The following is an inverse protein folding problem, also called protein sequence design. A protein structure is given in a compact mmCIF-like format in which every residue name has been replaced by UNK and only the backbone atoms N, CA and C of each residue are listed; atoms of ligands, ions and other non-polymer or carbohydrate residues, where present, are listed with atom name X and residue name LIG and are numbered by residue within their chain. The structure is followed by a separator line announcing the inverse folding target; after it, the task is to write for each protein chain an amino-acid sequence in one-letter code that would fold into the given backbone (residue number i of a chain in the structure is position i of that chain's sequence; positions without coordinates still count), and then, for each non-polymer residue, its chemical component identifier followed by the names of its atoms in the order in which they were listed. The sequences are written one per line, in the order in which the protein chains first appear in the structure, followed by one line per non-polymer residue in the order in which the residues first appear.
data_IF_420618827937
#
_entry.id   IF_420618827937
#
_cell.length_a   1.000
_cell.length_b   1.000
_cell.length_c   1.000
_cell.angle_alpha   90.00
_cell.angle_beta   90.00
_cell.angle_gamma   90.00
#
_symmetry.space_group_name_H-M   'P 1'
#
loop_
_entity.id
_entity.type
_entity.pdbx_description
1 polymer ?
#
# COMPACT_ATOMS: atom_id res chain seq x y z
N UNK A 1 9.29 31.81 51.92
CA UNK A 1 8.47 31.61 50.46
C UNK A 1 10.01 31.28 49.07
N UNK A 2 9.93 29.91 48.81
CA UNK A 2 10.90 30.21 47.90
C UNK A 2 10.90 30.69 46.73
N UNK A 3 11.61 31.17 46.04
CA UNK A 3 11.45 31.94 44.75
C UNK A 3 10.74 30.94 43.55
N UNK A 4 9.76 31.12 42.73
CA UNK A 4 9.05 30.13 41.96
C UNK A 4 10.18 29.69 41.00
N UNK A 5 10.11 28.53 40.26
CA UNK A 5 11.38 28.30 39.15
C UNK A 5 11.42 29.07 38.30
N UNK A 6 10.35 29.96 38.35
CA UNK A 6 10.38 30.63 37.07
C UNK A 6 10.93 32.14 36.87
N UNK A 7 11.15 32.70 38.51
CA UNK A 7 12.01 33.67 38.54
C UNK A 7 13.89 33.61 38.28
N UNK A 8 14.21 32.25 38.79
CA UNK A 8 15.65 31.68 38.26
C UNK A 8 15.80 32.01 36.46
N UNK A 9 15.08 31.47 35.78
CA UNK A 9 15.06 31.70 34.31
C UNK A 9 14.58 32.72 33.89
N UNK A 10 14.07 33.62 34.32
CA UNK A 10 13.62 34.96 34.06
C UNK A 10 15.38 35.89 34.44
N UNK A 11 15.92 35.69 35.41
CA UNK A 11 17.07 36.22 35.85
C UNK A 11 18.38 35.88 34.80
N UNK A 12 18.33 34.66 34.30
CA UNK A 12 19.17 34.10 33.54
C UNK A 12 18.68 34.67 32.50
N UNK A 13 17.83 34.66 31.32
CA UNK A 13 17.48 35.06 30.37
C UNK A 13 17.72 36.63 30.11
N UNK A 14 17.28 37.15 31.08
CA UNK A 14 17.98 38.70 31.51
C UNK A 14 19.55 38.76 31.71
N UNK A 15 20.11 38.31 32.09
CA UNK A 15 21.63 38.38 32.43
C UNK A 15 21.84 38.18 30.70
N UNK A 16 21.63 36.84 30.26
CA UNK A 16 21.76 36.35 28.91
C UNK A 16 21.76 37.86 27.99
N UNK A 17 20.20 38.55 27.80
CA UNK A 17 20.33 39.64 27.22
C UNK A 17 21.11 40.61 27.54
N UNK A 18 21.34 41.11 28.74
CA UNK A 18 22.30 42.12 29.09
C UNK A 18 23.86 42.07 28.20
N UNK A 19 24.06 41.03 28.15
CA UNK A 19 25.53 40.65 27.30
C UNK A 19 25.32 40.25 25.73
N UNK A 20 24.35 40.94 25.19
CA UNK A 20 24.07 40.24 24.13
C UNK A 20 24.19 39.05 23.89
N UNK A 21 23.65 37.93 24.51
CA UNK A 21 23.56 36.49 24.54
C UNK A 21 22.15 36.23 24.45
N UNK A 22 21.85 35.61 22.75
CA UNK A 22 20.81 34.69 23.19
C UNK A 22 20.51 33.58 23.54
N UNK A 23 19.31 32.85 24.28
CA UNK A 23 19.46 31.45 24.41
C UNK A 23 19.76 30.47 23.09
N UNK A 24 19.66 30.85 21.78
CA UNK A 24 19.91 30.49 20.86
C UNK A 24 21.03 30.31 20.60
N UNK A 25 21.78 31.28 20.92
CA UNK A 25 23.53 31.15 20.59
C UNK A 25 24.23 30.15 21.57
N UNK A 26 23.41 29.88 22.82
CA UNK A 26 24.06 28.74 23.83
C UNK A 26 23.65 27.47 23.23
N UNK A 27 22.39 27.50 22.63
CA UNK A 27 22.02 26.11 22.46
C UNK A 27 22.56 25.70 20.98
N UNK A 28 23.12 26.72 20.26
CA UNK A 28 23.74 26.46 19.07
C UNK A 28 25.10 26.01 18.95
N UNK A 29 26.38 26.20 20.69
CA UNK A 29 26.82 26.28 20.76
C UNK A 29 27.05 24.94 21.29
N UNK A 30 25.72 24.76 22.42
CA UNK A 30 26.03 22.73 22.96
C UNK A 30 25.96 21.89 21.59
N UNK A 31 25.17 22.12 20.94
CA UNK A 31 24.43 21.25 19.88
C UNK A 31 25.91 21.32 18.95
N UNK A 32 26.42 22.65 18.97
CA UNK A 32 27.85 22.30 17.72
C UNK A 32 29.41 21.82 18.47
N UNK A 33 29.17 21.55 19.81
CA UNK A 33 30.47 20.87 20.88
C UNK A 33 30.66 19.94 20.65
N UNK A 34 32.39 19.45 20.72
CA UNK A 34 32.70 18.20 20.63
C UNK A 34 33.00 17.99 21.94
N UNK A 35 32.48 18.43 22.98
CA UNK A 35 32.84 17.92 24.32
C UNK A 35 32.12 17.27 24.84
N UNK A 36 32.19 16.09 25.36
CA UNK A 36 31.78 14.59 26.11
C UNK A 36 30.85 15.47 27.03
N UNK A 37 31.22 16.30 28.09
CA UNK A 37 30.72 17.18 29.53
C UNK A 37 29.20 17.72 28.45
N UNK A 38 29.04 18.14 27.40
CA UNK A 38 27.63 18.54 26.83
C UNK A 38 26.85 17.40 25.98
N UNK A 39 27.68 16.25 26.30
CA UNK A 39 26.39 15.24 25.53
C UNK A 39 25.13 14.82 25.99
N UNK A 40 25.48 14.63 27.59
CA UNK A 40 24.02 14.14 28.83
C UNK A 40 23.11 15.86 28.14
N UNK A 41 23.70 17.25 27.94
CA UNK A 41 23.10 18.05 27.82
C UNK A 41 22.15 18.51 26.31
N UNK A 42 22.96 17.60 25.54
CA UNK A 42 22.56 17.50 24.22
C UNK A 42 21.06 16.55 24.21
N UNK A 43 21.26 15.51 24.82
CA UNK A 43 20.30 14.63 24.78
C UNK A 43 19.48 15.03 25.47
N UNK A 44 19.32 15.71 26.79
CA UNK A 44 18.52 16.79 27.46
C UNK A 44 17.61 17.25 26.86
N UNK A 45 18.56 18.22 25.98
CA UNK A 45 17.82 19.60 24.85
C UNK A 45 16.64 18.85 24.48
N UNK A 46 17.49 17.85 23.74
CA UNK A 46 16.83 16.59 22.39
C UNK A 46 15.76 16.17 22.54
N UNK A 47 15.57 15.93 24.65
CA UNK A 47 14.16 14.90 24.90
C UNK A 47 13.45 15.86 24.79
N UNK A 48 13.74 17.28 25.32
CA UNK A 48 13.13 18.37 25.42
C UNK A 48 13.16 19.38 24.91
N UNK A 49 12.85 18.94 23.82
CA UNK A 49 13.20 20.12 22.50
C UNK A 49 11.29 20.87 22.42
N UNK A 50 10.09 19.72 22.38
CA UNK A 50 9.30 20.21 22.08
C UNK A 50 8.61 21.25 22.97
N UNK A 51 9.23 20.76 24.74
CA UNK A 51 8.50 21.78 26.13
C UNK A 51 9.65 22.76 25.67
N UNK A 52 10.68 23.00 25.28
CA UNK A 52 11.88 24.19 25.22
C UNK A 52 11.20 25.18 24.08
N UNK A 53 10.71 25.01 23.21
CA UNK A 53 10.12 25.73 21.76
C UNK A 53 8.56 25.96 22.45
N UNK A 54 7.92 25.20 22.44
CA UNK A 54 6.49 25.25 23.09
C UNK A 54 6.47 26.44 24.36
N UNK A 55 7.77 26.75 25.20
CA UNK A 55 7.99 27.58 26.21
C UNK A 55 8.26 28.80 25.87
N UNK A 56 9.28 29.07 24.69
CA UNK A 56 9.98 29.87 24.00
C UNK A 56 9.27 30.46 23.39
N UNK A 57 8.20 30.04 22.67
CA UNK A 57 6.84 30.69 21.45
C UNK A 57 6.15 31.42 22.54
N UNK A 58 5.63 30.72 23.87
CA UNK A 58 4.91 31.00 24.77
C UNK A 58 4.89 32.44 25.48
N UNK A 59 6.66 32.56 25.50
CA UNK A 59 6.96 34.09 26.37
C UNK A 59 7.25 35.43 24.87
N UNK A 60 6.87 36.40 25.29
CA UNK A 60 6.67 37.15 24.35
C UNK A 60 7.91 37.91 24.13
N UNK A 61 8.72 37.81 24.83
CA UNK A 61 9.89 38.67 24.74
C UNK A 61 11.07 38.00 23.91
N UNK A 62 11.01 36.10 23.61
CA UNK A 62 11.69 35.35 23.07
C UNK A 62 10.86 35.16 21.60
N UNK A 63 9.59 34.63 21.74
CA UNK A 63 8.72 34.49 20.29
C UNK A 63 9.57 35.05 19.28
N UNK A 64 9.23 36.50 18.69
CA UNK A 64 9.86 37.02 17.45
C UNK A 64 11.34 36.10 16.79
N UNK A 65 11.94 36.33 18.10
CA UNK A 65 13.42 36.10 17.71
C UNK A 65 13.69 34.30 17.39
N UNK A 66 12.71 33.62 17.75
CA UNK A 66 12.54 32.17 17.81
C UNK A 66 11.95 32.17 17.04
N UNK A 67 11.05 32.18 16.65
CA UNK A 67 9.89 31.99 15.04
C UNK A 67 10.87 32.12 14.02
N UNK A 68 11.82 33.07 14.22
CA UNK A 68 12.59 33.56 12.65
C UNK A 68 13.86 32.50 12.95
N UNK A 69 14.44 32.00 13.88
CA UNK A 69 15.39 31.03 14.38
C UNK A 69 15.22 29.48 13.59
N UNK A 70 13.77 29.23 14.61
CA UNK A 70 13.04 28.28 13.89
C UNK A 70 12.47 27.89 12.20
N UNK A 71 12.23 29.08 11.51
CA UNK A 71 12.64 29.60 10.27
C UNK A 71 13.53 29.52 8.87
N UNK A 72 14.73 29.97 10.04
CA UNK A 72 15.71 29.46 9.06
C UNK A 72 16.43 28.56 8.90
N UNK A 73 16.13 27.43 10.28
CA UNK A 73 16.78 26.18 10.91
C UNK A 73 15.94 25.22 9.82
N UNK A 74 14.30 24.72 9.92
CA UNK A 74 13.58 24.32 8.92
C UNK A 74 13.62 24.42 7.69
N UNK A 75 13.89 26.05 6.85
CA UNK A 75 13.81 26.33 5.58
C UNK A 75 15.42 25.80 5.17
N UNK A 76 16.27 25.70 5.81
CA UNK A 76 18.40 25.28 5.82
C UNK A 76 17.90 23.98 5.93
N UNK A 77 17.21 23.09 6.69
CA UNK A 77 17.20 21.57 6.90
C UNK A 77 15.94 21.13 5.78
N UNK A 78 15.20 21.97 5.15
CA UNK A 78 14.18 21.39 4.06
C UNK A 78 14.90 21.90 2.84
N UNK A 79 15.66 22.74 2.75
CA UNK A 79 16.43 23.04 1.05
C UNK A 79 17.77 21.83 1.47
N UNK A 80 18.16 21.81 2.15
CA UNK A 80 19.19 20.19 1.92
C UNK A 80 18.54 19.00 1.75
N UNK A 81 17.50 18.86 2.29
CA UNK A 81 16.71 17.57 1.89
C UNK A 81 16.55 18.05 0.45
N UNK A 82 15.66 18.93 0.24
CA UNK A 82 15.34 19.37 -1.29
C UNK A 82 16.72 19.37 -2.11
N UNK A 83 17.83 19.59 -2.18
CA UNK A 83 19.14 19.31 -2.48
C UNK A 83 19.21 17.69 -2.41
N UNK A 84 19.04 17.07 -1.77
CA UNK A 84 19.26 15.37 -1.86
C UNK A 84 18.21 15.52 -2.70
N UNK A 85 17.17 15.17 -2.29
CA UNK A 85 16.08 14.71 -3.20
C UNK A 85 15.75 15.04 -4.99
N UNK A 86 16.76 16.36 -5.04
CA UNK A 86 16.54 16.73 -7.04
C UNK A 86 18.13 16.08 -7.18
N UNK A 87 18.87 15.51 -6.32
CA UNK A 87 19.77 14.60 -7.00
C UNK A 87 19.53 13.35 -8.05
N UNK A 88 19.95 12.64 -8.60
CA UNK A 88 19.80 11.91 -9.61
C UNK A 88 19.27 10.41 -8.93
N UNK A 89 20.31 10.39 -7.58
CA UNK A 89 20.18 9.24 -7.51
C UNK A 89 18.97 9.11 -6.14
N UNK A 90 17.94 10.01 -5.96
CA UNK A 90 17.20 10.34 -5.06
C UNK A 90 15.82 9.49 -5.52
N UNK A 91 15.86 9.19 -6.90
CA UNK A 91 14.56 8.70 -7.65
C UNK A 91 13.14 9.42 -7.60
N UNK A 92 14.10 11.39 -7.84
CA UNK A 92 13.21 11.99 -7.90
C UNK A 92 12.72 12.56 -9.57
N UNK A 93 14.00 11.62 -10.23
CA UNK A 93 13.77 12.12 -11.49
C UNK A 93 13.19 10.88 -12.39
N UNK A 94 12.48 11.58 -12.81
CA UNK A 94 11.62 10.56 -13.82
C UNK A 94 11.75 10.39 -15.22
N UNK A 95 12.92 9.42 -15.35
CA UNK A 95 13.36 9.13 -16.67
C UNK A 95 12.33 8.56 -17.37
N UNK A 96 11.45 9.39 -18.43
CA UNK A 96 9.96 8.97 -18.83
C UNK A 96 10.67 7.59 -19.91
N UNK A 97 12.23 7.66 -20.58
CA UNK A 97 12.43 6.67 -21.14
C UNK A 97 13.26 5.21 -20.62
N UNK A 98 13.25 5.60 -19.37
CA UNK A 98 13.88 4.48 -18.44
C UNK A 98 12.95 3.96 -17.29
N UNK A 99 11.87 4.71 -17.27
CA UNK A 99 10.66 4.27 -16.01
C UNK A 99 11.08 2.88 -15.74
N UNK A 100 10.81 2.40 -14.76
CA UNK A 100 10.47 1.25 -14.36
C UNK A 100 9.26 1.24 -13.10
N UNK A 101 8.51 0.32 -13.57
CA UNK A 101 7.72 -0.34 -12.76
C UNK A 101 7.81 -0.27 -11.10
N UNK A 102 8.98 -0.95 -10.62
CA UNK A 102 9.64 -0.01 -9.35
C UNK A 102 10.01 0.62 -8.89
N UNK A 103 10.32 1.66 -9.87
CA UNK A 103 10.40 3.18 -9.92
C UNK A 103 9.15 3.79 -9.66
N UNK A 104 8.01 3.45 -10.16
CA UNK A 104 6.58 4.08 -10.30
C UNK A 104 5.30 3.27 -9.19
N UNK A 105 6.32 2.27 -8.46
CA UNK A 105 6.07 1.77 -7.03
C UNK A 105 6.58 2.58 -6.39
N UNK A 106 7.90 2.28 -6.12
CA UNK A 106 8.73 3.23 -4.82
C UNK A 106 8.60 4.48 -4.51
N UNK A 107 8.43 5.28 -5.92
CA UNK A 107 8.18 6.53 -5.75
C UNK A 107 6.75 7.06 -5.10
N UNK A 108 5.37 6.24 -6.10
CA UNK A 108 4.50 6.82 -5.56
C UNK A 108 3.85 5.87 -4.20
N UNK A 109 4.67 5.25 -2.97
CA UNK A 109 4.43 5.10 -2.20
C UNK A 109 3.75 5.70 -0.68
N UNK A 110 2.71 6.03 -1.05
CA UNK A 110 1.62 6.25 -0.03
C UNK A 110 1.32 5.34 1.29
N UNK A 111 1.79 4.39 0.93
CA UNK A 111 2.40 3.12 1.94
C UNK A 111 2.20 3.27 3.12
N UNK A 112 2.63 4.32 3.55
CA UNK A 112 3.05 4.71 5.18
C UNK A 112 2.21 5.55 5.88
N UNK A 113 0.74 5.84 4.87
CA UNK A 113 -0.74 6.65 4.82
C UNK A 113 -1.68 5.52 4.96
N UNK A 114 -0.97 4.55 4.61
CA UNK A 114 -2.28 3.24 4.78
C UNK A 114 -2.27 2.84 6.54
N UNK A 115 -2.89 3.22 7.31
CA UNK A 115 -2.85 3.26 8.84
C UNK A 115 -3.16 1.07 8.96
N UNK A 116 -2.07 0.86 9.67
CA UNK A 116 -2.06 -0.94 9.62
C UNK A 116 -3.44 -1.48 10.58
N UNK A 117 -4.30 -0.71 11.08
CA UNK A 117 -5.00 -1.17 12.09
C UNK A 117 -6.60 -0.92 11.22
N UNK A 118 -6.78 -0.98 9.81
CA UNK A 118 -8.17 -1.15 9.60
C UNK A 118 -8.76 -1.91 8.98
N UNK A 119 -7.71 -3.56 8.49
CA UNK A 119 -7.66 -4.97 8.55
C UNK A 119 -9.25 -5.77 8.47
N UNK A 120 -10.03 -5.12 9.12
CA UNK A 120 -11.28 -5.90 9.32
C UNK A 120 -12.61 -4.73 9.31
N UNK A 121 -13.09 -4.26 8.01
CA UNK A 121 -13.64 -4.07 7.47
C UNK A 121 -14.14 -3.87 5.90
N UNK A 122 -13.90 -5.35 5.01
CA UNK A 122 -14.20 -5.31 4.15
C UNK A 122 -15.94 -5.60 4.06
N UNK A 123 -16.62 -4.64 4.14
CA UNK A 123 -18.65 -4.43 4.57
C UNK A 123 -18.52 -4.94 2.69
N UNK A 124 -19.22 -6.34 2.76
CA UNK A 124 -20.29 -7.07 2.08
C UNK A 124 -20.58 -5.92 0.96
N UNK A 125 -20.14 -6.01 -0.56
CA UNK A 125 -20.96 -5.45 -1.42
C UNK A 125 -21.92 -6.19 -1.85
N UNK A 126 -22.64 -7.02 -1.36
CA UNK A 126 -23.53 -7.86 -2.37
C UNK A 126 -24.95 -7.29 -2.50
N UNK A 127 -26.01 -6.29 -1.63
CA UNK A 127 -26.69 -5.99 -1.42
C UNK A 127 -27.31 -4.55 -2.27
N UNK A 128 -27.52 -4.59 -4.15
CA UNK A 128 -28.44 -4.01 -4.37
C UNK A 128 -29.36 -4.40 -4.73
N UNK A 129 -30.78 -4.61 -4.10
CA UNK A 129 -31.47 -5.27 -5.01
C UNK A 129 -32.37 -6.00 -3.90
N UNK A 130 -33.43 -5.52 -3.13
CA UNK A 130 -34.17 -6.12 -2.20
C UNK A 130 -35.33 -5.42 -1.56
N UNK A 131 -36.49 -5.02 -1.74
CA UNK A 131 -37.18 -4.05 -1.93
C UNK A 131 -38.09 -4.48 -0.46
N UNK A 132 -37.81 -3.91 0.53
CA UNK A 132 -39.62 -3.86 1.81
C UNK A 132 -39.27 -5.38 2.61
N UNK A 133 -38.69 -5.00 3.87
CA UNK A 133 -39.56 -5.35 4.82
C UNK A 133 -39.40 -4.41 5.99
N UNK A 134 -40.31 -3.23 6.67
CA UNK A 134 -40.17 -2.81 8.01
C UNK A 134 -40.36 -3.56 9.13
N UNK A 135 -38.71 -3.36 10.01
CA UNK A 135 -38.57 -4.20 11.30
C UNK A 135 -38.50 -3.25 12.19
N UNK A 136 -39.09 -3.88 12.99
CA UNK A 136 -39.58 -2.84 14.45
C UNK A 136 -38.07 -2.68 15.40
N UNK A 137 -38.05 -1.49 15.86
CA UNK A 137 -37.12 -0.81 16.51
C UNK A 137 -37.49 -1.48 17.93
N UNK A 138 -35.98 -2.06 18.29
CA UNK A 138 -35.57 -2.39 19.77
C UNK A 138 -34.87 -1.51 19.75
N UNK A 139 -34.78 -0.32 20.74
CA UNK A 139 -33.87 0.41 21.82
C UNK A 139 -33.26 -0.51 22.64
N UNK A 140 -31.93 -0.74 22.32
CA UNK A 140 -31.04 -1.48 23.37
C UNK A 140 -29.80 -0.30 23.57
N UNK A 141 -29.42 -0.15 24.65
CA UNK A 141 -28.54 1.05 24.60
C UNK A 141 -26.96 0.24 24.82
N UNK A 142 -26.07 1.05 24.20
CA UNK A 142 -24.85 0.67 24.07
C UNK A 142 -24.40 1.45 22.63
N UNK A 143 -24.26 2.71 22.58
CA UNK A 143 -23.39 3.69 22.05
C UNK A 143 -22.28 4.41 22.58
N UNK A 144 -21.45 4.07 22.81
CA UNK A 144 -20.57 5.15 23.82
C UNK A 144 -19.20 4.53 23.19
N UNK A 145 -18.43 3.70 21.67
CA UNK A 145 -17.89 4.06 21.30
C UNK A 145 -16.98 4.73 19.97
N UNK A 146 -18.48 4.68 19.31
CA UNK A 146 -18.51 5.73 17.84
C UNK A 146 -17.89 7.16 17.74
N UNK A 147 -17.74 8.16 18.93
CA UNK A 147 -17.35 9.00 18.94
C UNK A 147 -15.90 9.30 19.56
N UNK A 148 -15.44 8.78 19.54
CA UNK A 148 -14.17 8.31 19.49
C UNK A 148 -13.07 7.89 18.60
N UNK A 149 -13.75 7.93 17.49
CA UNK A 149 -13.23 7.12 16.10
C UNK A 149 -13.45 8.05 15.52
N UNK A 150 -14.33 9.02 15.12
CA UNK A 150 -14.99 10.24 14.28
C UNK A 150 -13.58 11.32 15.04
N UNK A 151 -13.39 11.39 15.84
CA UNK A 151 -12.06 12.14 16.17
C UNK A 151 -10.63 12.13 15.54
N UNK A 152 -10.90 10.27 15.45
CA UNK A 152 -9.50 10.16 14.90
C UNK A 152 -8.97 10.44 13.39
N UNK A 153 -9.95 10.21 12.63
CA UNK A 153 -10.54 10.04 11.39
C UNK A 153 -10.75 11.55 10.73
N UNK A 154 -11.17 12.83 11.35
CA UNK A 154 -10.58 13.84 11.39
C UNK A 154 -9.05 14.49 11.50
N UNK A 155 -8.49 14.02 12.17
CA UNK A 155 -6.94 14.24 12.49
C UNK A 155 -6.37 13.75 11.19
N UNK A 156 -6.27 12.29 10.89
CA UNK A 156 -6.09 12.40 9.71
C UNK A 156 -5.96 12.55 8.43
N UNK A 157 -7.22 13.34 8.34
CA UNK A 157 -7.05 14.09 6.92
C UNK A 157 -6.44 15.13 7.25
N UNK A 158 -7.16 15.67 8.04
CA UNK A 158 -5.86 17.09 8.15
C UNK A 158 -4.46 17.01 8.16
N UNK A 159 -3.66 15.93 8.69
CA UNK A 159 -2.40 15.26 8.20
C UNK A 159 -2.08 15.04 6.46
N UNK A 160 -2.97 14.43 6.37
CA UNK A 160 -2.79 13.77 4.92
C UNK A 160 -3.05 14.86 3.95
N UNK A 161 -3.79 16.33 4.50
CA UNK A 161 -3.92 17.08 4.06
C UNK A 161 -2.93 18.25 4.02
N UNK A 162 -2.27 18.52 5.24
CA UNK A 162 -0.74 18.66 5.03
C UNK A 162 0.43 18.32 4.61
N UNK A 163 0.39 17.33 4.72
CA UNK A 163 1.74 16.12 4.11
C UNK A 163 1.64 16.47 2.31
N UNK A 164 0.41 16.50 1.94
CA UNK A 164 0.20 16.80 0.39
C UNK A 164 0.20 17.97 -0.10
N UNK A 165 0.19 18.77 0.60
CA UNK A 165 0.20 20.10 0.29
C UNK A 165 1.48 20.37 0.09
N UNK A 166 2.70 20.37 1.02
CA UNK A 166 4.05 19.92 1.79
C UNK A 166 4.65 19.67 0.70
N UNK A 167 4.11 18.22 0.16
CA UNK A 167 5.21 17.53 -1.09
C UNK A 167 4.66 18.19 -2.17
N UNK A 168 3.51 18.69 -2.69
CA UNK A 168 3.33 20.00 -3.65
C UNK A 168 4.53 20.73 -3.78
N UNK A 169 4.05 21.48 -3.01
CA UNK A 169 5.17 22.92 -2.53
C UNK A 169 7.05 22.22 -2.91
N UNK A 170 7.16 21.45 -2.06
CA UNK A 170 8.30 20.95 -2.46
C UNK A 170 8.73 20.36 -3.29
N UNK A 171 8.00 19.68 -4.37
CA UNK A 171 7.66 19.19 -6.03
C UNK A 171 8.27 20.34 -6.48
N UNK A 172 7.20 21.64 -6.39
CA UNK A 172 7.27 22.83 -6.94
C UNK A 172 8.42 23.61 -6.71
N UNK A 173 9.26 23.71 -5.78
CA UNK A 173 10.19 24.45 -5.62
C UNK A 173 11.65 23.24 -6.20
N UNK A 174 11.38 21.91 -5.86
CA UNK A 174 11.97 21.05 -6.53
C UNK A 174 12.84 21.25 -8.43
N UNK A 175 11.33 21.69 -8.67
CA UNK A 175 11.33 21.60 -10.25
C UNK A 175 12.00 22.82 -10.68
N UNK A 176 11.57 23.81 -9.81
CA UNK A 176 12.54 25.40 -9.78
C UNK A 176 13.48 25.41 -9.81
N UNK A 177 14.25 24.62 -8.97
CA UNK A 177 15.42 24.31 -8.35
C UNK A 177 16.82 23.47 -9.43
N UNK A 178 15.83 22.39 -10.03
CA UNK A 178 16.24 21.38 -11.37
C UNK A 178 15.73 20.90 -12.04
N UNK A 179 15.67 22.00 -13.53
CA UNK A 179 14.85 21.57 -14.22
C UNK A 179 14.52 20.09 -14.94
N UNK A 180 15.85 19.34 -14.40
CA UNK A 180 15.77 17.47 -14.42
C UNK A 180 14.82 17.21 -13.29
N UNK A 181 13.96 17.42 -12.51
CA UNK A 181 13.05 17.42 -11.74
C UNK A 181 11.40 17.10 -12.10
N UNK A 182 11.36 16.16 -12.62
CA UNK A 182 9.85 16.39 -13.46
C UNK A 182 9.16 15.27 -12.73
N UNK A 183 8.94 14.83 -11.58
CA UNK A 183 7.88 14.00 -10.89
C UNK A 183 6.96 14.48 -11.02
N UNK A 184 6.59 15.88 -10.30
CA UNK A 184 5.51 16.27 -10.37
C UNK A 184 4.62 16.52 -11.78
N UNK A 185 5.40 17.40 -12.91
CA UNK A 185 5.03 17.04 -14.36
C UNK A 185 4.48 16.03 -14.72
N UNK A 186 5.45 14.79 -14.20
CA UNK A 186 5.33 13.29 -15.07
C UNK A 186 3.88 12.92 -14.30
N UNK A 187 3.77 12.80 -13.26
CA UNK A 187 2.50 12.57 -12.50
C UNK A 187 1.64 13.72 -12.82
N UNK A 188 1.03 14.48 -12.74
CA UNK A 188 0.33 15.50 -13.50
C UNK A 188 -0.19 14.90 -14.89
N UNK A 189 1.11 15.14 -15.84
CA UNK A 189 0.72 14.37 -17.40
C UNK A 189 0.06 13.15 -17.41
N UNK A 190 0.57 12.29 -16.99
CA UNK A 190 -0.16 10.72 -17.09
C UNK A 190 -1.28 10.46 -16.00
N UNK A 191 -1.31 11.32 -14.95
CA UNK A 191 -3.14 11.72 -14.37
C UNK A 191 -4.08 12.21 -15.56
N UNK A 192 -3.72 13.42 -16.16
CA UNK A 192 -4.16 13.98 -17.29
C UNK A 192 -4.78 12.86 -17.86
N UNK A 193 -3.91 12.34 -19.15
CA UNK A 193 -4.25 11.73 -19.48
C UNK A 193 -5.23 10.30 -19.34
N UNK A 194 -4.86 9.91 -18.20
CA UNK A 194 -5.63 8.61 -17.63
C UNK A 194 -7.14 8.92 -17.28
N UNK A 195 -7.24 10.56 -16.87
CA UNK A 195 -8.67 11.42 -17.41
C UNK A 195 -9.34 11.53 -18.41
N UNK A 196 -8.53 11.18 -19.60
CA UNK A 196 -8.96 10.98 -20.80
C UNK A 196 -9.04 12.44 -21.37
N UNK A 197 -7.95 13.30 -20.52
CA UNK A 197 -7.70 15.07 -21.41
C UNK A 197 -7.41 14.59 -22.69
N UNK A 198 -8.18 15.67 -23.59
CA UNK A 198 -7.59 15.93 -25.18
C UNK A 198 -5.95 16.51 -25.13
N UNK A 199 -5.33 16.02 -26.00
CA UNK A 199 -3.81 16.08 -25.68
C UNK A 199 -3.66 17.72 -26.70
N UNK A 200 -4.51 18.20 -26.77
CA UNK A 200 -3.82 19.63 -27.10
C UNK A 200 -3.95 20.75 -25.85
N UNK A 201 -4.68 19.84 -24.63
CA UNK A 201 -4.83 20.16 -23.42
C UNK A 201 -3.17 20.16 -22.63
N UNK A 202 -3.25 18.42 -22.36
CA UNK A 202 -1.81 18.56 -22.22
C UNK A 202 -0.69 19.24 -22.60
N UNK A 203 -0.61 19.48 -24.22
CA UNK A 203 0.86 19.58 -24.92
C UNK A 203 0.45 21.50 -24.03
N UNK A 204 -0.82 22.31 -24.06
CA UNK A 204 -0.86 23.54 -23.41
C UNK A 204 -0.21 23.73 -21.93
N UNK A 205 -0.08 22.42 -20.83
CA UNK A 205 0.15 22.37 -19.68
C UNK A 205 1.61 22.01 -19.86
N UNK A 206 1.83 21.12 -20.71
CA UNK A 206 3.25 21.18 -20.81
C UNK A 206 4.13 22.53 -21.20
N UNK A 207 3.82 22.81 -21.89
CA UNK A 207 4.39 24.67 -22.65
C UNK A 207 4.55 25.41 -21.44
N UNK A 208 3.40 25.25 -20.81
CA UNK A 208 2.93 25.93 -19.15
C UNK A 208 4.22 25.38 -18.15
N UNK A 209 4.81 24.41 -18.47
CA UNK A 209 5.73 23.94 -17.81
C UNK A 209 5.02 22.83 -16.48
N UNK A 210 3.98 22.47 -16.55
CA UNK A 210 2.87 22.15 -15.62
C UNK A 210 2.61 20.52 -15.93
N UNK A 211 2.80 20.32 -17.14
CA UNK A 211 2.84 18.98 -17.42
C UNK A 211 3.97 18.22 -18.16
N UNK A 212 4.49 17.12 -18.40
CA UNK A 212 5.21 16.74 -19.40
C UNK A 212 4.26 16.76 -20.44
N UNK A 213 5.07 16.24 -22.26
CA UNK A 213 4.14 16.21 -23.33
C UNK A 213 3.71 14.99 -23.53
N UNK A 214 2.21 15.02 -24.65
CA UNK A 214 2.13 13.79 -24.90
C UNK A 214 2.54 12.69 -25.50
N UNK A 215 3.28 13.38 -26.50
CA UNK A 215 4.21 12.15 -26.56
C UNK A 215 5.39 11.65 -25.90
N UNK A 216 5.55 12.46 -24.56
CA UNK A 216 6.68 11.66 -22.91
C UNK A 216 5.59 10.59 -22.57
N UNK A 217 4.01 11.16 -22.64
CA UNK A 217 3.23 9.93 -21.57
C UNK A 217 2.82 8.61 -22.57
N UNK A 218 2.79 8.90 -23.48
CA UNK A 218 3.27 8.01 -24.50
C UNK A 218 4.17 6.86 -24.39
N UNK A 219 5.21 7.35 -24.62
CA UNK A 219 6.71 6.77 -24.70
C UNK A 219 6.54 5.92 -23.13
N UNK A 220 6.74 6.68 -22.04
CA UNK A 220 6.49 6.15 -20.97
C UNK A 220 5.51 5.00 -20.51
N UNK A 221 4.00 5.15 -21.07
CA UNK A 221 2.85 4.11 -21.42
C UNK A 221 3.94 2.75 -22.08
N UNK A 222 4.42 3.33 -23.04
CA UNK A 222 5.13 2.06 -23.57
C UNK A 222 6.12 1.63 -23.51
N UNK A 223 6.95 1.91 -22.38
CA UNK A 223 7.81 1.59 -21.38
C UNK A 223 7.75 0.62 -20.82
N UNK A 224 6.48 1.16 -19.66
CA UNK A 224 5.83 0.46 -18.49
C UNK A 224 5.16 -0.83 -19.45
N UNK A 225 4.61 -0.88 -20.54
CA UNK A 225 4.20 -2.01 -20.94
C UNK A 225 4.60 -3.21 -21.60
N UNK A 226 5.99 -2.68 -21.95
CA UNK A 226 7.27 -3.78 -22.60
C UNK A 226 7.68 -4.38 -21.25
N UNK A 227 7.79 -3.36 -20.70
CA UNK A 227 8.28 -3.95 -18.71
C UNK A 227 7.45 -5.00 -17.94
N UNK A 228 6.51 -4.76 -17.87
CA UNK A 228 5.19 -5.51 -17.69
C UNK A 228 5.19 -6.86 -18.51
N UNK A 229 5.20 -6.46 -19.56
CA UNK A 229 5.14 -7.69 -20.87
C UNK A 229 6.42 -8.33 -20.58
N UNK A 230 7.61 -7.87 -20.20
CA UNK A 230 8.99 -8.45 -19.89
C UNK A 230 9.11 -9.87 -18.95
N UNK A 231 8.25 -8.90 -17.77
CA UNK A 231 7.86 -9.49 -16.20
C UNK A 231 6.83 -10.50 -16.34
N UNK A 232 6.23 -10.41 -16.83
CA UNK A 232 5.27 -11.90 -16.89
C UNK A 232 5.61 -12.86 -18.42
N UNK A 233 6.49 -12.51 -19.01
CA UNK A 233 6.85 -13.33 -19.98
C UNK A 233 8.38 -13.96 -19.30
N UNK A 234 8.90 -13.60 -18.63
CA UNK A 234 10.25 -14.21 -17.35
C UNK A 234 9.43 -15.05 -16.02
N UNK A 235 7.77 -14.38 -15.97
CA UNK A 235 7.12 -15.47 -14.96
C UNK A 235 6.92 -16.57 -15.64
N UNK A 236 6.20 -16.15 -16.76
CA UNK A 236 5.44 -17.54 -17.18
C UNK A 236 6.69 -19.11 -17.84
N UNK A 237 7.67 -18.28 -17.91
CA UNK A 237 8.71 -19.32 -18.21
C UNK A 237 9.31 -20.00 -16.98
N UNK A 238 9.02 -19.48 -16.27
CA UNK A 238 9.12 -21.00 -14.86
C UNK A 238 8.76 -21.58 -14.76
N UNK A 239 7.30 -21.72 -15.40
CA UNK A 239 6.21 -22.60 -15.73
C UNK A 239 5.37 -22.51 -14.06
N UNK A 240 5.83 -21.71 -13.16
CA UNK A 240 5.72 -21.38 -11.93
C UNK A 240 4.46 -20.75 -11.75
N UNK A 241 3.48 -19.93 -12.72
CA UNK A 241 2.37 -18.56 -13.12
C UNK A 241 1.49 -19.06 -13.51
N UNK A 242 -0.07 -19.08 -12.17
CA UNK A 242 -1.06 -19.21 -12.92
C UNK A 242 -1.79 -18.11 -13.60
N UNK A 243 -2.44 -18.43 -14.80
CA UNK A 243 -2.92 -17.00 -15.21
C UNK A 243 -4.49 -17.03 -14.62
N UNK A 244 -5.07 -16.27 -13.84
CA UNK A 244 -6.64 -15.97 -13.56
C UNK A 244 -7.47 -15.02 -14.27
N UNK A 245 -7.96 -15.62 -15.30
CA UNK A 245 -8.80 -14.53 -16.38
C UNK A 245 -9.93 -13.94 -15.60
N UNK A 246 -10.66 -12.64 -16.24
CA UNK A 246 -11.84 -12.31 -15.60
C UNK A 246 -12.07 -11.26 -16.50
N UNK A 247 -13.60 -11.46 -16.59
CA UNK A 247 -14.31 -10.56 -17.67
C UNK A 247 -14.98 -9.40 -16.78
N UNK A 248 -14.47 -8.32 -17.79
CA UNK A 248 -15.00 -7.26 -17.12
C UNK A 248 -15.48 -6.05 -18.46
N UNK A 249 -16.63 -5.49 -18.01
CA UNK A 249 -17.28 -4.65 -18.95
C UNK A 249 -17.49 -3.19 -18.59
N UNK A 250 -16.75 -2.54 -19.46
CA UNK A 250 -17.26 -1.24 -19.57
C UNK A 250 -18.41 -0.28 -20.10
N UNK A 251 -19.12 0.21 -19.40
CA UNK A 251 -20.24 0.79 -19.75
C UNK A 251 -19.62 2.54 -20.23
N UNK A 252 -19.26 2.77 -21.50
CA UNK A 252 -19.04 4.41 -21.85
C UNK A 252 -20.62 4.87 -21.68
N UNK A 253 -20.67 5.12 -20.80
CA UNK A 253 -21.62 6.69 -20.46
C UNK A 253 -21.93 8.11 -21.27
N UNK A 254 -22.75 7.77 -22.29
CA UNK A 254 -23.04 9.27 -22.60
C UNK A 254 -23.78 10.11 -22.12
N UNK A 255 -23.67 11.44 -21.71
CA UNK A 255 -24.46 12.42 -20.52
C UNK A 255 -25.92 12.02 -21.54
N UNK A 256 -25.39 12.56 -22.81
CA UNK A 256 -26.73 12.95 -23.88
C UNK A 256 -26.56 11.67 -24.65
N UNK A 257 -27.72 10.92 -24.90
CA UNK A 257 -27.71 9.63 -26.25
C UNK A 257 -27.32 10.44 -27.39
N UNK A 258 -26.54 10.70 -28.44
CA UNK A 258 -27.24 11.15 -29.90
C UNK A 258 -27.25 9.99 -30.66
N UNK A 259 -28.22 9.97 -31.99
CA UNK A 259 -27.86 9.31 -33.09
C UNK A 259 -26.85 8.75 -33.56
N UNK A 260 -25.94 9.83 -33.49
CA UNK A 260 -24.12 9.42 -33.71
C UNK A 260 -23.29 9.20 -32.55
N UNK A 261 -23.42 9.48 -31.40
CA UNK A 261 -23.16 9.21 -30.05
C UNK A 261 -23.91 8.44 -29.70
N UNK A 262 -23.90 7.44 -29.42
CA UNK A 262 -24.73 6.28 -28.42
C UNK A 262 -23.86 5.54 -27.16
N UNK A 263 -24.60 5.42 -25.74
CA UNK A 263 -23.55 4.45 -25.02
C UNK A 263 -22.88 3.32 -25.85
N UNK A 264 -21.81 3.11 -25.37
CA UNK A 264 -21.74 1.76 -25.49
C UNK A 264 -20.88 0.79 -24.93
N UNK A 265 -21.16 -0.12 -24.97
CA UNK A 265 -20.78 -1.14 -23.82
C UNK A 265 -19.37 -2.02 -24.63
N UNK A 266 -18.55 -2.13 -23.79
CA UNK A 266 -17.51 -2.98 -24.29
C UNK A 266 -17.45 -4.06 -23.52
N UNK A 267 -17.63 -5.51 -23.74
CA UNK A 267 -16.99 -6.26 -22.87
C UNK A 267 -15.71 -7.03 -23.42
N UNK A 268 -14.98 -7.16 -22.49
CA UNK A 268 -13.33 -7.40 -22.69
C UNK A 268 -13.33 -8.15 -21.41
N UNK A 269 -11.97 -9.91 -21.43
CA UNK A 269 -11.41 -10.59 -21.09
C UNK A 269 -10.03 -10.07 -20.56
N UNK A 270 -9.86 -10.06 -19.41
CA UNK A 270 -8.01 -9.47 -19.09
C UNK A 270 -8.23 -10.47 -18.30
N UNK A 271 -6.56 -11.13 -17.83
CA UNK A 271 -5.40 -12.08 -17.13
C UNK A 271 -4.80 -11.52 -15.87
N UNK A 272 -4.76 -11.70 -14.86
CA UNK A 272 -3.93 -11.56 -14.20
C UNK A 272 -2.90 -12.69 -14.23
N UNK A 273 -1.42 -12.55 -13.72
CA UNK A 273 -0.53 -13.24 -13.76
C UNK A 273 -0.09 -13.30 -12.49
N UNK A 274 0.16 -14.81 -11.42
CA UNK A 274 0.11 -15.15 -10.38
C UNK A 274 1.05 -16.04 -10.18
N UNK A 275 2.08 -15.68 -9.72
CA UNK A 275 3.48 -16.98 -9.26
C UNK A 275 2.98 -17.43 -8.08
N UNK A 276 2.96 -18.90 -8.44
CA UNK A 276 2.87 -19.64 -7.64
C UNK A 276 4.09 -19.95 -6.35
N UNK A 277 3.47 -19.45 -5.14
CA UNK A 277 4.24 -19.47 -3.99
C UNK A 277 4.79 -20.66 -3.19
N UNK A 278 6.16 -20.90 -2.71
CA UNK A 278 6.05 -22.17 -2.12
C UNK A 278 6.72 -23.52 -3.18
N UNK A 279 6.74 -23.24 -4.24
CA UNK A 279 6.89 -24.47 -5.44
C UNK A 279 8.81 -24.44 -5.58
N UNK A 280 9.25 -24.76 -4.76
CA UNK A 280 10.77 -24.88 -4.92
C UNK A 280 11.30 -26.34 -5.88
N UNK A 281 10.76 -27.39 -6.30
CA UNK A 281 11.12 -28.10 -6.88
C UNK A 281 10.11 -28.37 -8.01
N UNK A 282 10.54 -28.42 -9.17
CA UNK A 282 9.74 -28.10 -10.71
C UNK A 282 9.02 -29.21 -10.48
N UNK A 283 9.37 -30.37 -9.85
CA UNK A 283 8.67 -31.76 -9.36
C UNK A 283 7.32 -32.05 -9.03
N UNK A 284 6.82 -30.75 -8.21
CA UNK A 284 5.52 -30.44 -7.36
C UNK A 284 4.58 -30.35 -8.64
N UNK A 285 5.14 -29.66 -9.35
CA UNK A 285 4.20 -29.45 -10.87
C UNK A 285 4.14 -30.38 -11.64
N UNK A 286 4.32 -31.68 -11.50
CA UNK A 286 4.62 -32.52 -12.11
C UNK A 286 3.08 -32.96 -12.83
N UNK A 287 1.79 -33.07 -12.08
CA UNK A 287 0.20 -33.07 -11.85
C UNK A 287 -0.10 -32.40 -13.52
N UNK A 288 0.22 -30.64 -13.36
CA UNK A 288 0.32 -30.08 -14.69
C UNK A 288 0.36 -30.24 -15.54
N UNK A 289 2.07 -31.02 -15.49
CA UNK A 289 2.66 -31.33 -16.98
C UNK A 289 2.23 -32.54 -17.19
N UNK A 290 1.83 -33.41 -16.19
CA UNK A 290 0.41 -34.66 -16.95
C UNK A 290 -0.66 -34.57 -17.04
N UNK A 291 -1.22 -33.55 -16.73
CA UNK A 291 -2.50 -33.32 -17.27
C UNK A 291 -2.12 -32.61 -18.25
N UNK A 292 -1.32 -31.31 -18.65
CA UNK A 292 -1.25 -31.30 -20.22
C UNK A 292 -0.98 -32.23 -20.63
N UNK A 293 0.02 -32.94 -21.02
CA UNK A 293 0.60 -34.26 -21.85
C UNK A 293 -0.80 -34.75 -22.34
N UNK A 294 -1.73 -35.59 -20.97
CA UNK A 294 -3.04 -36.13 -21.23
C UNK A 294 -3.89 -35.40 -22.19
N UNK A 295 -3.76 -34.07 -21.64
CA UNK A 295 -4.80 -32.86 -22.83
C UNK A 295 -4.67 -33.14 -23.92
N UNK A 296 -3.80 -32.87 -24.49
CA UNK A 296 -2.92 -32.99 -25.82
C UNK A 296 -3.03 -34.76 -26.74
N UNK A 297 -2.89 -35.25 -25.37
CA UNK A 297 -2.88 -36.78 -26.18
C UNK A 297 -4.42 -37.49 -26.23
N UNK A 298 -5.25 -36.98 -25.76
CA UNK A 298 -6.39 -37.62 -25.45
C UNK A 298 -7.21 -36.67 -26.48
N UNK A 299 -8.34 -37.34 -26.66
CA UNK A 299 -9.83 -37.30 -27.51
C UNK A 299 -10.53 -36.00 -26.28
N UNK A 300 -10.06 -35.44 -25.25
CA UNK A 300 -11.07 -34.98 -24.21
C UNK A 300 -10.21 -33.24 -24.54
N UNK A 301 -8.97 -33.45 -25.33
CA UNK A 301 -8.68 -31.73 -25.59
C UNK A 301 -9.98 -31.18 -26.81
N UNK A 302 -10.22 -32.05 -27.57
CA UNK A 302 -11.47 -32.17 -28.39
C UNK A 302 -12.88 -31.65 -27.72
N UNK A 303 -12.80 -32.32 -26.26
CA UNK A 303 -14.26 -32.13 -25.62
C UNK A 303 -13.75 -30.85 -24.43
N UNK A 304 -13.02 -30.51 -24.17
CA UNK A 304 -12.81 -28.73 -23.86
C UNK A 304 -13.08 -27.93 -24.85
N UNK A 305 -12.37 -28.39 -26.06
CA UNK A 305 -12.46 -27.45 -26.68
C UNK A 305 -13.80 -27.16 -27.14
N UNK A 306 -15.22 -27.67 -26.97
CA UNK A 306 -16.19 -28.37 -27.07
C UNK A 306 -17.54 -27.75 -26.11
N UNK A 307 -15.94 -27.29 -24.76
CA UNK A 307 -17.01 -27.33 -23.27
C UNK A 307 -17.36 -28.42 -22.61
N UNK A 308 -17.65 -29.28 -23.28
CA UNK A 308 -18.23 -30.66 -22.41
C UNK A 308 -17.38 -30.96 -21.32
N UNK A 309 -16.86 -30.67 -20.27
CA UNK A 309 -15.42 -31.32 -19.42
C UNK A 309 -16.56 -31.44 -18.49
N UNK A 310 -16.94 -32.78 -17.89
CA UNK A 310 -17.51 -32.88 -16.50
C UNK A 310 -16.68 -33.35 -15.45
N UNK A 311 -17.27 -32.65 -14.28
CA UNK A 311 -16.58 -33.05 -13.07
C UNK A 311 -16.01 -34.56 -12.54
N UNK A 312 -16.83 -35.41 -13.41
CA UNK A 312 -16.39 -37.24 -13.41
C UNK A 312 -15.14 -37.22 -14.05
N UNK A 313 -14.66 -36.41 -15.45
CA UNK A 313 -13.56 -36.27 -15.69
C UNK A 313 -12.23 -35.97 -15.55
N UNK A 314 -12.77 -35.12 -13.68
CA UNK A 314 -11.57 -34.78 -13.29
C UNK A 314 -11.10 -35.58 -12.28
N UNK A 315 -12.50 -36.61 -11.83
CA UNK A 315 -11.74 -37.33 -10.78
C UNK A 315 -10.74 -38.85 -11.60
N UNK A 316 -10.97 -38.82 -12.55
CA UNK A 316 -9.85 -39.94 -12.85
C UNK A 316 -8.35 -39.25 -12.60
N UNK A 317 -8.14 -38.28 -12.44
CA UNK A 317 -6.76 -37.84 -11.96
C UNK A 317 -6.76 -38.42 -10.32
N UNK A 318 -7.74 -38.45 -9.57
CA UNK A 318 -8.08 -39.13 -8.39
C UNK A 318 -8.16 -40.40 -8.14
N UNK A 319 -8.05 -41.43 -9.29
CA UNK A 319 -8.09 -42.43 -9.72
C UNK A 319 -6.95 -43.41 -8.57
N UNK A 320 -5.68 -42.78 -9.20
CA UNK A 320 -4.36 -43.49 -8.59
C UNK A 320 -3.89 -42.52 -7.23
N UNK A 321 -4.96 -42.06 -6.79
CA UNK A 321 -5.07 -42.04 -4.75
C UNK A 321 -4.54 -43.15 -4.22
N UNK A 322 -3.46 -43.29 -4.08
CA UNK A 322 -2.37 -43.88 -3.18
C UNK A 322 -3.20 -44.28 -1.77
N UNK A 323 -3.90 -43.01 -1.74
CA UNK A 323 -4.98 -43.12 -0.53
C UNK A 323 -6.21 -44.06 0.18
N UNK A 324 -6.78 -45.20 -0.71
CA UNK A 324 -6.86 -46.29 -0.38
C UNK A 324 -6.27 -47.70 0.00
N UNK A 325 -4.58 -47.29 -0.42
CA UNK A 325 -3.94 -48.52 -0.20
C UNK A 325 -3.93 -48.59 1.93
N UNK A 326 -4.54 -49.44 2.62
CA UNK A 326 -3.73 -49.44 3.81
C UNK A 326 -3.12 -49.74 4.17
N UNK A 327 -1.87 -48.20 4.74
CA UNK A 327 -0.58 -48.61 5.16
C UNK A 327 -0.60 -49.74 6.48
N UNK A 328 -0.24 -50.95 5.56
CA UNK A 328 0.24 -51.60 7.09
C UNK A 328 0.68 -50.95 8.52
N UNK A 329 0.21 -50.53 9.59
CA UNK A 329 0.78 -50.13 10.49
C UNK A 329 -0.15 -48.87 10.87
N UNK A 330 -1.19 -48.67 11.46
CA UNK A 330 -1.74 -47.13 12.38
C UNK A 330 -2.09 -45.79 11.70
N UNK A 331 -1.17 -45.75 10.92
CA UNK A 331 -1.12 -44.18 10.36
C UNK A 331 -2.52 -44.22 9.48
N UNK A 332 -3.25 -43.09 9.97
CA UNK A 332 -4.12 -42.57 9.01
C UNK A 332 -3.61 -42.26 7.80
N UNK A 333 -4.58 -42.00 6.27
CA UNK A 333 -3.98 -41.52 5.35
C UNK A 333 -4.08 -40.39 5.42
N UNK A 334 -3.82 -39.54 5.02
CA UNK A 334 -3.27 -38.05 4.43
C UNK A 334 -4.80 -37.22 4.50
N UNK A 335 -5.35 -37.73 3.56
CA UNK A 335 -7.10 -37.21 3.69
C UNK A 335 -7.62 -38.19 4.88
N UNK A 336 -7.72 -38.65 5.33
CA UNK A 336 -8.10 -39.17 7.05
C UNK A 336 -7.70 -38.35 8.12
N UNK A 337 -6.11 -37.76 7.57
CA UNK A 337 -5.34 -36.93 8.68
C UNK A 337 -6.08 -35.13 8.76
N UNK A 338 -6.33 -35.30 7.37
CA UNK A 338 -7.22 -33.59 7.00
C UNK A 338 -8.74 -33.37 7.76
N UNK A 339 -9.67 -35.24 7.23
CA UNK A 339 -10.78 -34.72 7.99
C UNK A 339 -10.52 -35.12 8.84
N UNK A 340 -9.90 -35.86 10.16
CA UNK A 340 -9.39 -35.63 11.36
C UNK A 340 -9.23 -34.67 11.99
N UNK A 341 -8.20 -33.50 11.27
CA UNK A 341 -7.95 -32.30 11.64
C UNK A 341 -8.97 -31.60 12.02
N UNK A 342 -10.55 -31.44 10.52
CA UNK A 342 -11.40 -30.71 10.54
C UNK A 342 -12.13 -30.61 11.64
N UNK A 343 -12.61 -32.26 11.45
CA UNK A 343 -13.51 -32.68 12.87
C UNK A 343 -13.16 -32.39 14.24
N UNK A 344 -12.19 -31.90 14.47
CA UNK A 344 -10.91 -31.79 15.99
C UNK A 344 -11.51 -29.87 16.01
N UNK A 345 -11.11 -29.41 14.82
CA UNK A 345 -11.06 -28.38 15.15
C UNK A 345 -12.55 -28.07 15.37
N UNK A 346 -13.57 -28.40 14.34
CA UNK A 346 -15.33 -27.96 14.52
C UNK A 346 -15.63 -28.07 16.07
N UNK A 347 -15.30 -29.48 16.62
CA UNK A 347 -15.44 -29.64 17.94
C UNK A 347 -14.71 -28.55 19.26
N UNK A 348 -13.14 -28.32 18.60
CA UNK A 348 -13.10 -27.51 19.49
C UNK A 348 -13.12 -25.57 19.55
N UNK A 349 -13.25 -25.32 18.27
CA UNK A 349 -13.58 -24.07 18.59
C UNK A 349 -14.96 -23.95 18.18
N UNK A 350 -15.97 -24.79 17.40
CA UNK A 350 -17.14 -24.34 17.04
C UNK A 350 -18.48 -25.33 17.94
N UNK A 351 -17.49 -26.47 18.82
CA UNK A 351 -18.62 -27.19 19.66
C UNK A 351 -19.61 -26.20 20.84
N UNK A 352 -19.04 -25.43 20.98
CA UNK A 352 -19.41 -24.46 22.47
C UNK A 352 -18.97 -25.50 23.52
N UNK A 353 -19.74 -25.22 24.82
CA UNK A 353 -19.55 -25.60 26.16
C UNK A 353 -19.78 -26.77 26.22
N UNK A 354 -20.08 -27.99 25.69
CA UNK A 354 -20.55 -29.31 25.34
C UNK A 354 -19.03 -29.91 25.26
N UNK A 355 -18.29 -29.07 24.59
CA UNK A 355 -16.71 -30.17 24.28
C UNK A 355 -15.50 -29.08 24.68
N UNK A 356 -15.69 -28.23 25.44
CA UNK A 356 -14.96 -27.55 25.94
C UNK A 356 -13.32 -28.32 26.82
N UNK A 357 -14.08 -29.25 27.25
CA UNK A 357 -12.59 -30.38 28.07
C UNK A 357 -11.89 -30.52 27.35
N UNK A 358 -12.54 -31.08 25.76
CA UNK A 358 -11.56 -31.94 24.90
C UNK A 358 -10.12 -30.65 24.62
N UNK A 359 -10.25 -29.28 24.65
CA UNK A 359 -9.41 -28.24 24.44
C UNK A 359 -8.30 -28.69 25.50
N UNK A 360 -8.63 -28.69 26.52
CA UNK A 360 -7.53 -29.05 27.81
C UNK A 360 -6.27 -30.33 27.69
N UNK A 361 -7.61 -31.62 26.98
CA UNK A 361 -6.92 -32.45 26.88
C UNK A 361 -6.00 -33.32 25.50
N UNK A 362 -6.79 -32.33 24.36
CA UNK A 362 -5.36 -32.33 23.15
C UNK A 362 -5.18 -31.27 22.29
N UNK A 363 -5.35 -29.74 22.97
CA UNK A 363 -4.32 -29.45 23.04
C UNK A 363 -5.28 -28.54 21.36
N UNK A 364 -4.04 -27.18 20.97
CA UNK A 364 -4.91 -26.93 19.66
C UNK A 364 -4.09 -27.83 18.29
N UNK A 365 -4.93 -28.26 17.38
CA UNK A 365 -4.78 -29.08 16.22
C UNK A 365 -3.47 -28.40 15.56
N UNK A 366 -2.46 -29.80 15.10
CA UNK A 366 -1.42 -29.11 14.84
C UNK A 366 -1.78 -28.89 13.05
N UNK A 367 -1.24 -27.46 12.58
CA UNK A 367 -1.78 -27.13 11.35
C UNK A 367 -1.15 -27.82 10.15
N UNK A 368 -2.50 -28.10 9.75
CA UNK A 368 -2.14 -29.13 8.42
C UNK A 368 -1.88 -28.84 7.25
N UNK A 369 -1.09 -28.23 6.19
CA UNK A 369 -1.05 -27.81 5.20
C UNK A 369 -1.11 -26.27 5.20
N UNK A 370 -0.80 -25.65 5.86
CA UNK A 370 -1.01 -24.19 6.28
C UNK A 370 -0.48 -23.31 5.12
N UNK A 371 -1.69 -22.96 4.29
CA UNK A 371 -1.04 -22.28 3.17
C UNK A 371 -0.63 -20.88 3.90
N UNK A 372 0.91 -21.08 3.17
CA UNK A 372 1.83 -19.50 3.62
C UNK A 372 0.64 -18.12 3.50
N UNK A 373 0.55 -17.27 4.40
CA UNK A 373 0.01 -16.17 4.03
C UNK A 373 1.45 -15.79 3.55
N UNK A 374 1.11 -14.75 2.36
CA UNK A 374 2.00 -14.44 1.22
C UNK A 374 1.39 -13.36 1.08
N UNK A 375 1.69 -11.70 1.01
CA UNK A 375 1.22 -10.90 -0.25
C UNK A 375 1.34 -11.07 -1.74
N UNK A 376 -0.33 -11.44 -1.94
CA UNK A 376 0.25 -12.30 -3.62
C UNK A 376 0.34 -10.97 -3.88
N UNK A 377 1.51 -10.95 -5.13
CA UNK A 377 2.15 -10.42 -6.41
C UNK A 377 0.96 -10.83 -7.54
N UNK A 378 0.82 -9.51 -8.41
CA UNK A 378 -0.18 -9.96 -9.43
C UNK A 378 0.43 -8.81 -10.33
N UNK A 379 0.43 -9.35 -11.87
CA UNK A 379 0.71 -8.88 -12.59
C UNK A 379 -0.07 -8.69 -13.75
N UNK A 380 -1.07 -7.36 -13.80
CA UNK A 380 -1.86 -7.30 -14.55
C UNK A 380 -1.82 -7.65 -16.38
N UNK A 381 -2.06 -8.47 -16.96
CA UNK A 381 -2.06 -8.73 -18.64
C UNK A 381 -2.92 -7.89 -19.37
N UNK A 382 -2.79 -7.73 -20.60
CA UNK A 382 -3.57 -6.68 -21.40
C UNK A 382 -5.22 -7.43 -21.60
N UNK A 383 -5.76 -6.76 -21.56
CA UNK A 383 -7.30 -6.83 -21.76
C UNK A 383 -7.43 -6.95 -23.10
N UNK A 384 -8.01 -8.09 -24.03
CA UNK A 384 -7.94 -9.08 -25.20
C UNK A 384 -9.18 -8.57 -25.85
#
# INVERSE_FOLDING_TARGET
MAPSCRTHVDIVLRRLQANNVTLWDIISVIRSSENELHETVRESLEKNSAHLLSWLLGAPQTRESTMVRVFETVTKVLCKEMLELSLAESGLHFGVSTATAAQLEDSFMLRDLEDPETGEREQDLSEIGGDGVELVEVEGESERPRKRQRKAGERNTAVTLIVSRLVFCVCVMAQNTNGRCNLLQSFLGIFSHSTGTPARVIDVLSHAGLSISASSIDNAVNSLSKESMCAIKKSVQTLQTVFAYDNFDIDFKTAHPTVEHQSTFVSSTSATTIPLYGVTDPADLRCSEQIHQQLLDSHVAASILTGKFTLKDLRIFHKEDTYGKKTDGQRLSPRANNFAWHVRDILIHHGGHHFEFLKADHGQPEPIEVIPLHKTTQTPCRAM
#
